data_IF_960170530881
#
_entry.id   IF_960170530881
#
_cell.length_a   1.000
_cell.length_b   1.000
_cell.length_c   1.000
_cell.angle_alpha   90.00
_cell.angle_beta   90.00
_cell.angle_gamma   90.00
#
_symmetry.space_group_name_H-M   'P 1'
#
loop_
_entity.id
_entity.type
_entity.pdbx_description
1 polymer ?
#
# COMPACT_ATOMS: atom_id res chain seq x y z
N UNK A 1 -15.35 5.47 -4.33
CA UNK A 1 -14.18 5.71 -3.12
C UNK A 1 -15.21 4.81 -1.88
N UNK A 2 -13.92 3.86 -1.63
CA UNK A 2 -13.76 3.43 -0.26
C UNK A 2 -12.94 3.51 0.55
N UNK A 3 -12.98 4.30 1.38
CA UNK A 3 -12.61 5.05 2.60
C UNK A 3 -11.03 5.17 2.56
N UNK A 4 -10.59 6.49 3.03
CA UNK A 4 -9.54 7.23 3.20
C UNK A 4 -8.83 7.74 4.88
N UNK A 5 -7.92 7.64 5.38
CA UNK A 5 -7.33 8.64 6.67
C UNK A 5 -6.02 8.13 6.61
N UNK A 6 -5.73 8.11 8.47
CA UNK A 6 -4.24 8.54 8.10
C UNK A 6 -4.06 6.83 9.09
N UNK A 7 -2.94 7.16 9.38
CA UNK A 7 -1.81 6.08 9.61
C UNK A 7 -0.47 6.75 10.50
N UNK A 8 -0.30 6.13 11.53
CA UNK A 8 0.79 6.45 12.43
C UNK A 8 1.96 5.12 12.98
N UNK A 9 3.36 5.49 13.52
CA UNK A 9 3.69 4.36 14.02
C UNK A 9 3.86 4.46 15.75
N UNK A 10 3.57 3.59 16.29
CA UNK A 10 4.26 3.53 17.72
C UNK A 10 5.66 3.49 17.88
N UNK A 11 5.64 3.69 19.57
CA UNK A 11 7.26 3.30 19.96
C UNK A 11 7.50 2.07 19.82
N UNK A 12 7.02 0.86 19.16
CA UNK A 12 7.35 -0.41 18.77
C UNK A 12 7.49 -0.43 17.52
N UNK A 13 7.32 0.61 16.58
CA UNK A 13 7.35 0.67 15.28
C UNK A 13 6.05 -0.37 14.02
N UNK A 14 4.56 -0.36 15.39
CA UNK A 14 4.01 -0.89 14.51
C UNK A 14 3.01 -0.03 14.33
N UNK A 15 2.05 -0.31 12.88
CA UNK A 15 1.26 0.55 12.74
C UNK A 15 -0.20 0.97 13.52
N UNK A 16 -0.75 2.16 13.56
CA UNK A 16 -1.96 2.31 13.89
C UNK A 16 -2.68 3.39 12.89
N UNK A 17 -3.66 3.17 13.41
CA UNK A 17 -5.02 3.56 12.17
C UNK A 17 -5.98 4.41 12.23
N UNK A 18 -6.62 5.25 11.58
CA UNK A 18 -7.68 5.96 12.17
C UNK A 18 -8.84 5.23 12.52
N UNK A 19 -9.33 4.15 12.13
CA UNK A 19 -10.29 3.00 12.45
C UNK A 19 -9.95 2.01 11.69
N UNK A 20 -10.59 0.63 13.01
CA UNK A 20 -10.43 -0.63 12.66
C UNK A 20 -10.39 -0.71 11.36
N UNK A 21 -11.58 -0.34 10.79
CA UNK A 21 -11.68 -0.65 9.35
C UNK A 21 -10.56 -0.04 8.44
N UNK A 22 -9.75 0.89 8.48
CA UNK A 22 -8.90 1.21 7.76
C UNK A 22 -7.84 0.06 7.82
N UNK A 23 -7.43 -0.38 8.96
CA UNK A 23 -6.44 -0.99 9.72
C UNK A 23 -6.96 -2.94 8.76
N UNK A 24 -8.14 -2.87 9.21
CA UNK A 24 -8.61 -4.42 8.38
C UNK A 24 -8.64 -4.13 7.06
N UNK A 25 -9.06 -3.72 6.57
CA UNK A 25 -8.65 -3.27 4.55
C UNK A 25 -7.45 -3.24 4.32
N UNK A 26 -6.38 -2.26 4.91
CA UNK A 26 -4.73 -2.41 5.25
C UNK A 26 -4.44 -4.04 4.93
N UNK A 27 -4.48 -4.69 5.91
CA UNK A 27 -3.93 -6.08 6.41
C UNK A 27 -4.55 -6.81 5.13
N UNK A 28 -5.90 -6.57 4.71
CA UNK A 28 -6.77 -7.87 4.01
C UNK A 28 -6.22 -7.36 2.56
N UNK A 29 -5.73 -6.52 1.96
CA UNK A 29 -5.02 -5.88 1.04
C UNK A 29 -3.77 -6.40 0.95
N UNK A 30 -3.22 -6.17 1.56
CA UNK A 30 -1.43 -5.99 1.58
C UNK A 30 -1.74 -8.26 1.52
N UNK A 31 -1.82 -8.22 2.65
CA UNK A 31 -2.11 -10.28 3.15
C UNK A 31 -2.16 -10.87 1.39
N UNK A 32 -3.41 -10.20 1.02
CA UNK A 32 -3.90 -10.86 -0.75
C UNK A 32 -2.71 -10.44 -1.50
N UNK A 33 -2.04 -9.68 -1.80
CA UNK A 33 -0.75 -9.91 -2.48
C UNK A 33 0.18 -10.89 -2.06
N UNK A 34 0.77 -10.53 -0.80
CA UNK A 34 1.82 -10.85 -0.49
C UNK A 34 1.48 -12.83 -0.57
N UNK A 35 0.50 -13.11 -0.42
CA UNK A 35 -0.12 -14.62 -0.11
C UNK A 35 0.11 -15.07 -2.00
N UNK A 36 -0.39 -14.37 -2.82
CA UNK A 36 -0.51 -14.23 -3.95
C UNK A 36 1.32 -14.65 -4.82
N UNK A 37 1.83 -13.44 -4.42
CA UNK A 37 3.38 -13.25 -4.90
C UNK A 37 4.38 -14.17 -4.51
N UNK A 38 3.93 -14.52 -2.67
CA UNK A 38 4.99 -15.82 -2.46
C UNK A 38 4.49 -17.46 -2.76
N UNK A 39 3.36 -17.33 -2.66
CA UNK A 39 3.11 -18.64 -3.61
C UNK A 39 3.65 -18.86 -5.64
N UNK A 40 3.89 -18.15 -5.86
CA UNK A 40 4.77 -17.92 -7.07
C UNK A 40 6.52 -17.80 -6.92
N UNK A 41 6.57 -17.10 -5.68
CA UNK A 41 8.10 -17.17 -5.56
C UNK A 41 8.71 -18.16 -5.21
N UNK A 42 7.15 -19.44 -4.44
CA UNK A 42 7.95 -20.45 -4.08
C UNK A 42 7.79 -21.42 -5.40
N UNK A 43 7.03 -21.32 -6.14
CA UNK A 43 6.90 -22.23 -7.43
C UNK A 43 7.69 -21.97 -8.43
N UNK A 44 8.58 -20.58 -8.73
CA UNK A 44 9.19 -20.40 -9.88
C UNK A 44 10.55 -19.84 -9.34
N UNK A 45 11.14 -19.71 -7.80
CA UNK A 45 12.51 -19.47 -7.35
C UNK A 45 13.04 -18.77 -7.83
N UNK A 46 12.35 -17.58 -8.73
CA UNK A 46 12.49 -16.53 -9.24
C UNK A 46 11.60 -15.22 -9.23
N UNK A 47 12.30 -14.43 -8.59
CA UNK A 47 11.71 -13.32 -8.16
C UNK A 47 11.04 -12.36 -9.30
N UNK A 48 11.41 -12.55 -10.47
CA UNK A 48 11.22 -11.55 -11.67
C UNK A 48 10.08 -12.69 -12.51
N UNK A 49 10.20 -14.09 -12.51
CA UNK A 49 8.97 -14.58 -13.03
C UNK A 49 7.66 -14.86 -11.93
N UNK A 50 8.01 -14.61 -10.60
CA UNK A 50 7.05 -14.20 -9.94
C UNK A 50 6.11 -13.02 -9.85
N UNK A 51 6.87 -12.09 -10.01
CA UNK A 51 6.27 -10.90 -10.19
C UNK A 51 5.80 -11.01 -11.72
N UNK A 52 6.44 -11.15 -12.55
CA UNK A 52 5.57 -11.56 -13.83
C UNK A 52 3.67 -12.14 -13.57
N UNK A 53 4.19 -13.42 -12.84
CA UNK A 53 3.19 -13.92 -12.48
C UNK A 53 1.80 -13.51 -11.75
N UNK A 54 2.39 -12.63 -10.51
CA UNK A 54 1.48 -11.93 -9.88
C UNK A 54 0.75 -10.82 -10.62
N UNK A 55 1.69 -9.96 -11.50
CA UNK A 55 1.00 -9.15 -12.71
C UNK A 55 0.16 -9.66 -13.12
N UNK A 56 0.07 -10.86 -13.90
CA UNK A 56 -0.61 -11.93 -14.84
C UNK A 56 -2.08 -12.21 -14.36
N UNK A 57 -1.67 -12.20 -12.83
CA UNK A 57 -3.15 -12.37 -11.81
C UNK A 57 -3.78 -10.97 -11.53
N UNK A 58 -3.43 -10.07 -11.70
CA UNK A 58 -3.75 -8.36 -11.39
C UNK A 58 -3.57 -8.22 -10.11
N UNK A 59 -2.41 -8.16 -9.44
CA UNK A 59 -1.86 -8.39 -8.14
C UNK A 59 -0.63 -7.30 -8.61
N UNK A 60 -0.22 -6.23 -7.74
CA UNK A 60 0.94 -5.76 -8.06
C UNK A 60 1.50 -4.48 -6.95
N UNK A 61 2.69 -4.84 -6.53
CA UNK A 61 2.83 -3.70 -5.60
C UNK A 61 4.38 -3.03 -6.14
N UNK A 62 3.60 -1.74 -6.31
CA UNK A 62 4.57 -0.28 -6.80
C UNK A 62 4.65 0.81 -6.09
N UNK A 63 5.97 1.22 -6.01
CA UNK A 63 6.33 2.50 -5.50
C UNK A 63 6.65 3.74 -6.52
N UNK A 64 5.44 4.59 -6.51
CA UNK A 64 6.18 5.55 -7.39
C UNK A 64 4.97 7.18 -7.28
N UNK A 65 5.38 8.20 -7.48
CA UNK A 65 5.19 9.30 -7.66
C UNK A 65 3.56 9.17 -8.53
N UNK A 66 2.64 10.01 -7.81
CA UNK A 66 0.96 9.73 -8.36
C UNK A 66 0.18 10.92 -7.99
N UNK A 67 -0.60 11.20 -8.44
CA UNK A 67 -1.44 12.28 -8.76
C UNK A 67 -2.34 11.83 -7.28
N UNK A 68 -2.76 12.30 -6.18
CA UNK A 68 -3.61 12.06 -4.82
C UNK A 68 -4.41 12.96 -4.52
N UNK A 69 -5.32 13.51 -4.66
CA UNK A 69 -6.21 15.06 -4.38
C UNK A 69 -5.38 16.03 -4.73
N UNK A 70 -5.11 15.97 -6.14
CA UNK A 70 -4.62 17.47 -6.98
C UNK A 70 -3.06 17.71 -6.22
N UNK A 71 -2.77 16.28 -5.52
CA UNK A 71 -1.13 16.72 -5.18
C UNK A 71 -0.13 15.59 -6.12
N UNK A 72 0.97 15.39 -6.11
CA UNK A 72 2.04 14.74 -5.90
C UNK A 72 2.37 13.80 -4.97
N UNK A 73 2.06 12.57 -4.79
CA UNK A 73 2.70 11.68 -3.52
C UNK A 73 3.30 10.76 -4.08
N UNK A 74 4.60 10.75 -3.43
CA UNK A 74 5.20 9.66 -3.26
C UNK A 74 4.66 8.42 -2.42
N UNK A 75 3.79 7.34 -3.42
CA UNK A 75 2.77 6.33 -2.34
C UNK A 75 3.29 4.77 -2.56
N UNK A 76 3.47 4.19 -1.93
CA UNK A 76 3.37 2.45 -2.40
C UNK A 76 1.75 2.27 -2.70
N UNK A 77 1.22 1.17 -3.86
CA UNK A 77 0.28 0.70 -4.31
C UNK A 77 -0.18 -0.48 -4.44
N UNK A 78 -0.70 -1.12 -3.69
CA UNK A 78 -1.13 -2.83 -3.23
C UNK A 78 -2.11 -2.76 -4.23
N UNK A 79 -2.04 -3.48 -5.35
CA UNK A 79 -3.60 -3.99 -6.29
C UNK A 79 -3.18 -5.06 -6.16
N UNK A 80 -5.06 -5.76 -6.08
CA UNK A 80 -5.49 -6.69 -6.66
C UNK A 80 -6.52 -6.61 -7.82
N UNK A 81 -6.87 -7.56 -7.84
CA UNK A 81 -8.33 -7.64 -8.64
C UNK A 81 -9.65 -7.17 -8.58
N UNK A 82 -10.02 -6.64 -7.34
CA UNK A 82 -10.68 -5.70 -6.81
C UNK A 82 -10.29 -4.22 -6.19
N UNK A 83 -9.19 -3.90 -5.37
CA UNK A 83 -8.90 -3.12 -4.68
C UNK A 83 -7.32 -2.03 -5.05
N UNK A 84 -7.35 -0.88 -4.91
CA UNK A 84 -5.95 -0.50 -5.29
C UNK A 84 -5.92 0.46 -3.38
N UNK A 85 -5.22 -0.04 -2.83
CA UNK A 85 -4.28 0.53 -1.54
C UNK A 85 -3.29 1.36 -2.05
N UNK A 86 -3.52 2.67 -1.77
CA UNK A 86 -2.34 3.91 -1.83
C UNK A 86 -2.22 4.29 -0.38
N UNK A 87 -0.45 3.97 -0.17
CA UNK A 87 -0.38 4.48 0.77
C UNK A 87 1.29 5.30 1.01
N UNK A 88 1.10 6.32 1.70
CA UNK A 88 2.38 7.57 1.83
C UNK A 88 2.13 8.22 2.89
N UNK A 89 3.57 8.88 3.02
CA UNK A 89 4.17 9.55 4.24
C UNK A 89 3.41 10.92 4.19
N UNK A 90 3.30 11.26 5.23
CA UNK A 90 3.14 12.88 5.46
C UNK A 90 3.97 13.29 5.50
N UNK A 91 3.93 14.85 4.80
CA UNK A 91 5.36 15.93 4.61
C UNK A 91 5.14 16.70 5.34
N UNK A 92 6.06 17.30 5.98
CA UNK A 92 6.09 18.06 7.07
C UNK A 92 6.31 19.66 6.66
N UNK A 93 5.14 20.44 7.22
CA UNK A 93 4.52 21.27 6.08
C UNK A 93 5.41 22.36 5.74
N UNK A 94 6.99 22.31 6.81
CA UNK A 94 8.12 24.08 6.87
C UNK A 94 8.81 22.80 5.64
N UNK A 95 9.10 21.67 5.80
CA UNK A 95 10.40 21.16 5.43
C UNK A 95 9.83 20.99 4.37
N UNK A 96 9.01 20.54 3.78
CA UNK A 96 8.16 19.83 3.04
C UNK A 96 9.06 18.22 3.00
N UNK A 97 9.64 17.95 3.72
CA UNK A 97 10.51 16.31 3.93
C UNK A 97 9.84 15.48 4.62
N UNK A 98 9.16 13.95 3.96
CA UNK A 98 8.31 12.95 4.89
C UNK A 98 9.00 12.60 5.85
N UNK A 99 7.91 12.70 6.47
CA UNK A 99 7.49 11.80 8.25
C UNK A 99 7.72 10.55 7.93
N UNK A 100 8.64 9.61 8.56
CA UNK A 100 8.58 8.23 8.52
C UNK A 100 7.91 7.52 9.04
N UNK A 101 7.39 8.50 10.11
CA UNK A 101 6.98 7.94 11.55
C UNK A 101 5.06 8.14 11.45
N UNK A 102 4.13 8.40 10.19
CA UNK A 102 3.13 8.82 9.37
C UNK A 102 2.78 9.23 8.31
N UNK A 103 1.61 9.28 7.73
CA UNK A 103 1.19 9.45 6.66
C UNK A 103 -0.57 8.59 6.41
N UNK A 104 -0.57 9.07 5.16
CA UNK A 104 -1.97 8.51 4.75
C UNK A 104 -2.43 7.37 3.96
N UNK A 105 -3.69 6.97 3.89
CA UNK A 105 -3.92 5.74 2.79
C UNK A 105 -5.04 6.13 2.16
N UNK A 106 -5.45 5.62 1.09
CA UNK A 106 -6.99 5.40 0.93
C UNK A 106 -7.23 3.98 0.25
N UNK A 107 -8.11 3.36 0.22
CA UNK A 107 -8.86 2.63 -0.68
C UNK A 107 -9.73 2.71 -1.57
N UNK A 108 -9.71 1.90 -2.81
CA UNK A 108 -10.29 2.21 -3.98
C UNK A 108 -10.93 1.30 -4.54
N UNK A 109 -12.10 0.62 -4.33
CA UNK A 109 -12.61 -0.04 -5.28
C UNK A 109 -12.15 -0.03 -6.42
N UNK A 110 -11.81 -0.82 -7.73
CA UNK A 110 -11.93 -1.29 -8.82
C UNK A 110 -13.13 -1.31 -9.83
#
# INVERSE_FOLDING_TARGET
MLTKGWWTKDEEGFMEFETAQLQRLYEAITEQYHAVYEQHLHETQDEELAHENALQEGYEMVTNTKLINDEEEFATSYITPTFVLDIWYEKDAYTQKRVYDKGYLQVLKK
#
